data_IF_081373733250
#
_entry.id   IF_081373733250
#
_cell.length_a   1.000
_cell.length_b   1.000
_cell.length_c   1.000
_cell.angle_alpha   90.00
_cell.angle_beta   90.00
_cell.angle_gamma   90.00
#
_symmetry.space_group_name_H-M   'P 1'
#
loop_
_entity.id
_entity.type
_entity.pdbx_description
1 polymer ?
#
# COMPACT_ATOMS: atom_id res chain seq x y z
N UNK A 1 15.37 -16.05 -20.00
CA UNK A 1 14.55 -15.73 -19.25
C UNK A 1 13.44 -14.72 -20.21
N UNK A 2 14.21 -13.28 -19.93
CA UNK A 2 14.17 -12.18 -21.69
C UNK A 2 13.80 -12.70 -22.26
N UNK A 3 14.79 -13.05 -23.15
CA UNK A 3 14.26 -14.27 -24.41
C UNK A 3 13.17 -15.10 -24.32
N UNK A 4 12.77 -15.69 -23.38
CA UNK A 4 11.54 -16.08 -23.14
C UNK A 4 10.43 -15.93 -23.22
N UNK A 5 10.18 -14.24 -22.58
CA UNK A 5 9.48 -13.90 -22.69
C UNK A 5 8.90 -12.58 -23.78
N UNK A 6 9.91 -12.44 -24.77
CA UNK A 6 10.62 -12.21 -25.86
C UNK A 6 9.62 -12.74 -26.83
N UNK A 7 10.22 -14.42 -27.25
CA UNK A 7 9.60 -15.32 -27.98
C UNK A 7 7.87 -15.26 -27.65
N UNK A 8 7.49 -15.02 -26.17
CA UNK A 8 6.12 -15.27 -26.18
C UNK A 8 5.34 -13.54 -26.69
N UNK A 9 6.11 -12.64 -27.33
CA UNK A 9 5.77 -11.62 -27.41
C UNK A 9 5.59 -10.52 -26.54
N UNK A 10 6.16 -10.95 -25.27
CA UNK A 10 5.83 -9.71 -24.46
C UNK A 10 7.41 -8.96 -24.56
N UNK A 11 7.71 -8.09 -24.79
CA UNK A 11 8.75 -7.05 -24.42
C UNK A 11 9.41 -7.06 -23.38
N UNK A 12 10.77 -7.43 -23.21
CA UNK A 12 11.36 -7.99 -22.18
C UNK A 12 12.99 -7.21 -22.25
N UNK A 13 13.69 -6.63 -20.62
CA UNK A 13 14.91 -6.59 -20.83
C UNK A 13 15.28 -6.77 -19.85
N UNK A 14 16.74 -7.19 -20.06
CA UNK A 14 17.38 -7.33 -19.10
C UNK A 14 18.73 -6.73 -18.59
N UNK A 15 18.72 -6.46 -17.07
CA UNK A 15 19.84 -5.85 -16.23
C UNK A 15 20.85 -6.65 -15.46
N UNK A 16 22.10 -6.58 -15.81
CA UNK A 16 22.90 -7.31 -15.28
C UNK A 16 24.04 -5.99 -15.22
N UNK A 17 25.46 -6.98 -14.32
CA UNK A 17 26.09 -5.69 -13.55
C UNK A 17 27.50 -5.57 -14.87
N UNK A 18 27.37 -6.05 -15.48
CA UNK A 18 28.35 -5.84 -16.50
C UNK A 18 28.09 -4.76 -17.96
N UNK A 19 26.78 -4.39 -17.71
CA UNK A 19 26.29 -3.37 -18.40
C UNK A 19 26.94 -1.91 -18.46
N UNK A 20 27.02 -1.24 -19.32
CA UNK A 20 27.95 0.42 -19.11
C UNK A 20 26.42 1.31 -18.99
N UNK A 21 26.50 2.37 -17.78
CA UNK A 21 25.43 2.78 -17.69
C UNK A 21 25.11 3.63 -18.72
N UNK A 22 25.31 3.93 -19.89
CA UNK A 22 24.03 4.14 -21.16
C UNK A 22 23.07 3.17 -21.33
N UNK A 23 23.67 1.64 -21.40
CA UNK A 23 22.80 0.71 -21.52
C UNK A 23 21.81 0.56 -20.32
N UNK A 24 22.51 0.28 -19.77
CA UNK A 24 21.31 0.37 -18.23
C UNK A 24 20.41 1.85 -18.11
N UNK A 25 20.49 2.94 -18.73
CA UNK A 25 19.38 3.94 -18.44
C UNK A 25 18.78 3.98 -19.26
N UNK A 26 19.17 3.18 -20.87
CA UNK A 26 18.35 3.10 -21.98
C UNK A 26 17.03 2.03 -21.98
N UNK A 27 17.13 0.77 -20.92
CA UNK A 27 16.72 -0.17 -20.69
C UNK A 27 15.54 0.49 -19.23
N UNK A 28 15.92 0.74 -18.53
CA UNK A 28 14.82 1.48 -16.94
C UNK A 28 14.32 2.53 -18.20
N UNK A 29 14.69 3.15 -19.06
CA UNK A 29 13.79 4.58 -20.20
C UNK A 29 12.84 3.91 -20.67
N UNK A 30 12.96 2.60 -21.43
CA UNK A 30 11.97 1.68 -22.12
C UNK A 30 10.92 1.12 -21.10
N UNK A 31 11.86 0.81 -19.65
CA UNK A 31 10.11 0.03 -18.50
C UNK A 31 9.43 1.15 -18.46
N UNK A 32 10.31 2.45 -18.11
CA UNK A 32 9.27 3.13 -17.86
C UNK A 32 8.20 4.30 -18.46
N UNK A 33 8.52 3.54 -19.74
CA UNK A 33 7.82 4.28 -20.98
C UNK A 33 6.51 3.71 -21.11
N UNK A 34 6.92 2.00 -20.73
CA UNK A 34 6.04 1.02 -21.03
C UNK A 34 6.53 0.46 -22.25
N UNK A 35 7.67 0.86 -23.13
CA UNK A 35 7.87 0.14 -24.47
C UNK A 35 8.45 -1.54 -23.99
N UNK A 36 8.80 -2.02 -22.56
CA UNK A 36 9.04 -3.14 -22.26
C UNK A 36 8.61 -3.32 -21.26
N UNK A 37 7.59 -4.54 -21.31
CA UNK A 37 6.24 -4.53 -20.18
C UNK A 37 7.39 -5.72 -19.08
N UNK A 38 8.46 -6.41 -19.50
CA UNK A 38 9.12 -7.18 -18.51
C UNK A 38 10.49 -6.23 -18.14
N UNK A 39 10.93 -6.67 -16.87
CA UNK A 39 12.47 -6.07 -16.65
C UNK A 39 13.48 -6.93 -15.59
N UNK A 40 13.59 -7.89 -16.34
CA UNK A 40 14.95 -8.67 -15.83
C UNK A 40 15.99 -8.30 -15.11
N UNK A 41 15.76 -8.17 -13.39
CA UNK A 41 16.89 -8.07 -12.99
C UNK A 41 18.15 -9.11 -12.17
N UNK A 42 19.14 -8.78 -12.71
CA UNK A 42 19.96 -9.88 -11.64
C UNK A 42 21.44 -9.10 -10.82
N UNK A 43 21.05 -8.90 -9.91
CA UNK A 43 21.75 -8.49 -9.02
C UNK A 43 22.85 -6.74 -8.89
N UNK A 44 21.74 -6.23 -9.69
CA UNK A 44 21.95 -4.70 -9.85
C UNK A 44 20.79 -3.75 -9.28
N UNK A 45 20.30 -3.69 -9.39
CA UNK A 45 19.41 -3.13 -8.56
C UNK A 45 18.86 -2.84 -7.04
N UNK A 46 20.49 -3.28 -6.24
CA UNK A 46 20.24 -2.58 -5.27
C UNK A 46 20.31 -1.03 -5.08
N UNK A 47 20.52 -0.48 -5.67
CA UNK A 47 20.54 1.15 -5.89
C UNK A 47 19.78 1.75 -6.67
N UNK A 48 18.48 2.59 -6.54
CA UNK A 48 18.53 3.86 -7.38
C UNK A 48 17.29 3.81 -8.77
N UNK A 49 16.70 2.38 -8.65
CA UNK A 49 15.52 2.55 -9.53
C UNK A 49 14.19 2.44 -8.58
N UNK A 50 13.13 3.03 -8.78
CA UNK A 50 12.01 3.35 -8.63
C UNK A 50 10.95 3.61 -9.27
N UNK A 51 10.02 2.69 -9.69
CA UNK A 51 8.73 2.85 -10.84
C UNK A 51 7.72 2.13 -10.10
N UNK A 52 7.07 3.24 -9.13
CA UNK A 52 5.88 2.91 -8.59
C UNK A 52 4.73 2.29 -9.33
N UNK A 53 4.35 2.98 -10.76
CA UNK A 53 3.30 1.90 -11.48
C UNK A 53 3.87 0.29 -12.05
N UNK A 54 5.14 -0.10 -11.40
CA UNK A 54 5.07 -1.91 -11.49
C UNK A 54 3.96 -2.43 -10.60
N UNK A 55 3.66 -3.42 -10.90
CA UNK A 55 2.27 -3.84 -10.60
C UNK A 55 2.91 -5.50 -10.17
N UNK A 56 3.42 -5.72 -11.04
CA UNK A 56 3.79 -7.53 -10.95
C UNK A 56 5.24 -7.56 -10.56
N UNK A 57 6.02 -8.75 -9.40
CA UNK A 57 7.04 -9.14 -8.94
C UNK A 57 7.24 -10.57 -9.43
N UNK A 58 8.19 -11.11 -9.90
CA UNK A 58 8.72 -12.60 -10.13
C UNK A 58 9.94 -12.61 -9.36
N UNK A 59 9.70 -13.64 -8.17
CA UNK A 59 10.96 -14.40 -7.61
C UNK A 59 10.87 -15.27 -8.15
N UNK A 60 12.28 -15.26 -8.49
CA UNK A 60 13.08 -16.42 -9.79
C UNK A 60 14.09 -17.63 -8.57
N UNK A 61 14.87 -16.55 -7.62
CA UNK A 61 15.59 -16.49 -6.95
C UNK A 61 14.87 -17.54 -5.65
N UNK A 62 15.83 -18.36 -4.79
CA UNK A 62 15.19 -18.81 -3.79
C UNK A 62 15.93 -17.53 -2.81
N UNK A 63 15.39 -16.66 -2.15
CA UNK A 63 15.86 -16.07 -1.21
C UNK A 63 16.12 -16.25 0.12
N UNK A 64 17.41 -16.46 0.71
CA UNK A 64 17.97 -16.97 1.94
C UNK A 64 17.36 -16.26 3.17
N UNK A 65 16.98 -14.75 2.67
CA UNK A 65 16.46 -13.84 4.33
C UNK A 65 15.15 -13.36 3.51
N UNK A 66 14.42 -13.33 4.56
CA UNK A 66 13.18 -12.92 4.84
C UNK A 66 13.24 -10.98 4.46
N UNK A 67 14.21 -10.70 5.12
CA UNK A 67 14.34 -8.89 4.67
C UNK A 67 14.48 -8.93 3.04
N UNK A 68 16.09 -9.48 2.64
CA UNK A 68 15.51 -9.41 1.40
C UNK A 68 14.53 -9.50 0.50
N UNK A 69 13.61 -10.48 0.43
CA UNK A 69 12.16 -10.49 0.00
C UNK A 69 11.36 -9.44 -0.04
N UNK A 70 11.21 -8.59 1.24
CA UNK A 70 10.30 -7.94 1.32
C UNK A 70 10.74 -6.73 0.88
N UNK A 71 12.08 -6.41 1.12
CA UNK A 71 12.45 -5.39 -0.47
C UNK A 71 12.43 -5.48 -1.67
N UNK A 72 12.61 -6.95 -2.43
CA UNK A 72 12.52 -7.35 -3.62
C UNK A 72 10.67 -6.62 -4.04
N UNK A 73 9.60 -7.31 -3.02
CA UNK A 73 8.55 -7.26 -2.91
C UNK A 73 7.91 -5.77 -2.93
N UNK A 74 8.34 -5.55 -2.07
CA UNK A 74 8.08 -3.89 -1.86
C UNK A 74 8.33 -2.54 -2.87
N UNK A 75 8.89 -3.04 -3.61
CA UNK A 75 8.84 -2.34 -5.39
C UNK A 75 7.82 -1.76 -5.55
N UNK A 76 7.21 -3.51 -6.04
CA UNK A 76 5.82 -3.38 -6.26
C UNK A 76 4.62 -2.88 -5.26
N UNK A 77 5.05 -2.72 -4.46
CA UNK A 77 3.90 -2.24 -2.69
C UNK A 77 3.30 -0.80 -2.84
N UNK A 78 4.58 -0.18 -3.97
CA UNK A 78 4.86 1.59 -3.74
C UNK A 78 3.55 1.96 -3.83
N UNK A 79 2.86 2.80 -3.12
CA UNK A 79 1.48 3.92 -3.99
C UNK A 79 1.92 4.64 -5.36
N UNK A 80 1.13 4.52 -5.84
CA UNK A 80 0.91 5.71 -7.02
C UNK A 80 0.75 7.21 -7.13
N UNK A 81 1.54 7.87 -7.37
CA UNK A 81 1.31 9.33 -7.24
C UNK A 81 0.68 9.18 -8.70
N UNK A 82 -0.44 10.11 -8.03
CA UNK A 82 -1.23 10.57 -9.33
C UNK A 82 -0.72 11.71 -10.20
N UNK A 83 -0.44 12.57 -9.54
CA UNK A 83 0.72 13.62 -9.95
C UNK A 83 1.83 13.43 -11.03
N UNK A 84 2.22 12.11 -10.75
CA UNK A 84 3.94 11.88 -11.12
C UNK A 84 3.46 11.09 -12.34
N UNK A 85 2.40 9.94 -11.96
CA UNK A 85 1.99 8.99 -13.00
C UNK A 85 0.50 9.69 -13.40
N UNK A 86 0.01 10.10 -13.93
CA UNK A 86 -1.19 11.10 -14.20
C UNK A 86 -1.79 9.67 -15.06
N UNK A 87 -3.19 9.12 -14.76
CA UNK A 87 -3.67 7.96 -15.30
C UNK A 87 -3.24 6.70 -15.00
N UNK A 88 -2.38 6.29 -14.27
CA UNK A 88 -1.93 5.09 -13.73
C UNK A 88 -2.71 4.99 -12.58
N UNK A 89 -3.32 3.83 -13.05
CA UNK A 89 -4.60 3.54 -10.91
C UNK A 89 -4.07 1.89 -11.08
N UNK A 90 -3.42 2.04 -9.70
CA UNK A 90 -2.62 0.53 -9.00
C UNK A 90 -3.66 0.22 -7.69
N UNK A 91 -4.86 -0.80 -8.07
CA UNK A 91 -5.12 -1.33 -7.23
C UNK A 91 -4.25 -2.76 -6.46
N UNK A 92 -3.96 -3.15 -6.87
CA UNK A 92 -3.28 -4.20 -6.62
C UNK A 92 -1.62 -4.45 -7.19
N UNK A 93 -0.77 -5.26 -6.79
CA UNK A 93 0.25 -6.05 -6.93
C UNK A 93 0.47 -7.56 -6.69
N UNK A 94 0.54 -8.58 -7.85
CA UNK A 94 0.60 -9.57 -8.03
C UNK A 94 2.24 -10.19 -7.60
N UNK A 95 2.25 -10.85 -6.54
CA UNK A 95 3.87 -11.53 -6.45
C UNK A 95 3.53 -13.07 -6.96
N UNK A 96 4.68 -13.63 -8.20
CA UNK A 96 4.76 -14.40 -7.96
C UNK A 96 6.22 -15.32 -7.59
N UNK A 97 5.94 -16.34 -6.66
CA UNK A 97 7.40 -16.81 -6.04
C UNK A 97 7.08 -17.78 -6.64
N UNK A 98 8.90 -18.26 -7.28
CA UNK A 98 9.01 -19.68 -8.21
C UNK A 98 9.94 -20.27 -6.89
N UNK A 99 10.72 -19.21 -6.35
CA UNK A 99 12.02 -19.78 -5.60
C UNK A 99 11.91 -20.14 -4.70
N UNK A 100 10.71 -20.76 -3.65
CA UNK A 100 10.23 -21.53 -2.76
C UNK A 100 10.35 -20.73 -1.56
N UNK A 101 10.54 -19.18 -1.67
CA UNK A 101 10.70 -18.22 -0.86
C UNK A 101 9.65 -18.21 0.32
N UNK A 102 8.12 -17.76 -0.02
CA UNK A 102 7.16 -17.52 0.73
C UNK A 102 6.58 -19.12 1.19
N UNK A 103 7.43 -19.95 0.78
CA UNK A 103 7.55 -21.73 1.54
C UNK A 103 8.47 -21.96 2.98
N UNK A 104 9.67 -20.61 2.27
CA UNK A 104 10.53 -20.82 3.57
C UNK A 104 10.12 -19.63 4.51
N UNK A 105 9.65 -18.46 4.34
CA UNK A 105 9.32 -17.17 5.19
C UNK A 105 8.11 -17.03 5.92
N UNK A 106 7.03 -18.30 4.95
CA UNK A 106 5.43 -18.04 5.29
C UNK A 106 4.92 -16.53 4.98
N UNK A 107 4.90 -15.45 6.14
CA UNK A 107 3.78 -14.11 6.13
C UNK A 107 4.42 -13.44 5.40
N UNK A 108 4.33 -12.37 4.52
CA UNK A 108 5.16 -11.30 3.97
C UNK A 108 5.12 -10.22 5.42
N UNK A 109 4.24 -10.40 5.81
CA UNK A 109 4.65 -8.97 6.84
C UNK A 109 5.45 -9.44 8.08
N UNK A 110 6.13 -8.05 8.30
CA UNK A 110 7.38 -7.99 9.22
C UNK A 110 6.18 -7.70 10.07
N UNK A 111 6.80 -8.79 11.48
CA UNK A 111 6.50 -8.68 12.71
C UNK A 111 7.29 -7.61 13.51
N UNK A 112 7.79 -6.48 13.57
CA UNK A 112 7.97 -5.45 14.22
C UNK A 112 7.42 -5.27 15.43
N UNK A 113 7.33 -6.25 16.60
CA UNK A 113 7.01 -6.59 17.84
C UNK A 113 7.88 -4.99 18.38
N UNK A 114 7.72 -4.03 18.62
CA UNK A 114 8.14 -2.76 19.30
C UNK A 114 8.25 -2.89 20.87
N UNK A 115 7.50 -4.12 21.69
CA UNK A 115 8.43 -4.79 22.96
C UNK A 115 9.50 -5.77 23.15
N UNK A 116 10.42 -4.84 23.93
CA UNK A 116 11.22 -5.86 23.71
C UNK A 116 11.62 -7.16 24.50
N UNK A 117 11.33 -8.10 23.69
CA UNK A 117 11.20 -9.45 24.06
C UNK A 117 11.80 -10.01 23.32
N UNK A 118 13.07 -10.41 23.14
CA UNK A 118 13.89 -11.31 21.94
C UNK A 118 12.94 -13.12 22.41
N UNK A 119 12.30 -13.55 21.30
CA UNK A 119 12.15 -14.91 20.51
C UNK A 119 12.50 -14.83 19.65
N UNK A 120 13.83 -14.95 19.19
CA UNK A 120 14.71 -15.17 17.49
C UNK A 120 14.90 -16.79 17.85
N UNK A 121 13.77 -17.40 16.75
CA UNK A 121 13.62 -18.90 16.91
C UNK A 121 13.73 -18.87 15.12
N UNK A 122 14.83 -18.95 14.75
CA UNK A 122 14.47 -19.48 12.65
C UNK A 122 13.44 -20.32 12.60
N UNK A 123 13.04 -20.71 11.90
CA UNK A 123 12.37 -21.86 11.19
C UNK A 123 13.25 -23.06 11.30
N UNK A 124 13.63 -24.08 12.01
CA UNK A 124 14.35 -25.62 11.48
C UNK A 124 13.90 -25.94 9.79
N UNK A 125 15.34 -25.74 9.38
CA UNK A 125 15.64 -26.69 8.33
C UNK A 125 16.24 -27.78 8.07
N UNK A 126 16.48 -28.30 7.41
CA UNK A 126 17.39 -29.21 6.74
C UNK A 126 18.25 -29.14 5.41
N UNK A 127 18.79 -30.28 5.17
CA UNK A 127 19.23 -30.69 3.87
C UNK A 127 18.97 -31.28 3.33
N UNK A 128 18.42 -31.35 1.93
CA UNK A 128 18.39 -32.01 1.02
C UNK A 128 19.62 -33.53 0.83
N UNK A 129 19.36 -34.55 0.88
CA UNK A 129 20.64 -35.56 0.57
C UNK A 129 20.59 -35.63 -0.61
N UNK A 130 19.99 -35.16 -1.52
CA UNK A 130 19.96 -35.50 -3.19
C UNK A 130 20.38 -34.07 -4.05
N UNK A 131 20.63 -33.11 -3.52
CA UNK A 131 20.29 -32.03 -4.09
C UNK A 131 21.31 -30.56 -3.24
N UNK A 132 21.68 -31.38 -2.07
CA UNK A 132 22.30 -30.39 -0.88
C UNK A 132 21.67 -29.27 -0.58
N UNK A 133 20.25 -28.82 -1.37
CA UNK A 133 19.41 -27.25 -0.95
C UNK A 133 19.24 -27.80 0.60
N UNK A 134 19.34 -26.41 1.45
CA UNK A 134 18.69 -26.39 2.90
C UNK A 134 16.96 -25.74 2.44
N UNK A 135 16.55 -26.77 3.00
CA UNK A 135 14.74 -27.00 3.07
C UNK A 135 13.59 -27.10 4.01
N UNK A 136 12.67 -26.78 4.48
CA UNK A 136 11.82 -26.49 5.74
C UNK A 136 12.46 -28.40 6.18
N UNK A 137 12.48 -28.12 7.61
CA UNK A 137 12.84 -29.59 8.14
C UNK A 137 11.15 -30.36 7.86
N UNK A 138 10.38 -29.58 7.85
CA UNK A 138 8.80 -30.57 7.82
C UNK A 138 8.58 -30.55 6.20
N UNK A 139 9.76 -30.98 5.53
CA UNK A 139 8.99 -31.05 4.17
C UNK A 139 9.05 -32.76 3.66
N UNK A 140 8.26 -33.19 3.43
CA UNK A 140 8.16 -34.56 2.95
C UNK A 140 8.68 -35.14 1.57
N UNK A 141 8.86 -34.08 0.38
CA UNK A 141 9.54 -33.89 -0.66
C UNK A 141 10.23 -32.77 -0.67
N UNK A 142 11.48 -33.00 -1.55
CA UNK A 142 12.33 -31.68 -2.14
C UNK A 142 11.78 -30.86 -2.84
N UNK A 143 11.46 -30.11 -2.35
CA UNK A 143 10.83 -28.66 -3.75
C UNK A 143 11.78 -28.35 -4.88
N UNK A 144 13.15 -28.66 -4.52
CA UNK A 144 13.78 -28.30 -5.40
C UNK A 144 14.22 -29.39 -6.69
N UNK A 145 14.43 -30.48 -6.30
CA UNK A 145 14.74 -31.43 -7.02
C UNK A 145 13.21 -32.93 -6.90
N UNK A 146 12.43 -32.87 -5.88
CA UNK A 146 11.34 -33.82 -6.14
C UNK A 146 12.07 -35.13 -5.36
N UNK A 147 13.09 -35.12 -5.04
CA UNK A 147 13.35 -35.99 -3.84
C UNK A 147 13.05 -36.69 -2.68
N UNK A 148 12.20 -37.78 -2.48
CA UNK A 148 11.18 -38.45 -1.07
C UNK A 148 11.78 -37.92 0.01
N UNK A 149 11.76 -37.28 0.92
CA UNK A 149 12.72 -37.21 1.89
C UNK A 149 11.88 -37.87 3.78
N UNK A 150 12.28 -39.35 3.74
CA UNK A 150 11.03 -40.04 4.45
C UNK A 150 12.09 -40.92 5.45
N UNK A 151 12.04 -40.65 6.72
CA UNK A 151 12.26 -41.44 7.68
C UNK A 151 10.96 -41.48 8.88
N UNK A 152 10.98 -42.76 9.69
CA UNK A 152 9.54 -43.13 10.04
C UNK A 152 9.44 -42.54 11.53
N UNK A 153 8.30 -42.46 12.33
CA UNK A 153 7.74 -42.04 13.43
C UNK A 153 7.94 -42.37 14.14
N UNK A 154 7.57 -40.59 14.90
CA UNK A 154 6.46 -41.18 16.60
C UNK A 154 5.96 -39.67 16.55
N UNK A 155 4.99 -40.52 17.41
CA UNK A 155 3.50 -39.47 17.34
C UNK A 155 3.56 -38.32 18.60
N UNK A 156 3.39 -37.37 17.94
CA UNK A 156 2.83 -36.15 18.53
C UNK A 156 2.32 -35.57 17.69
N UNK A 157 0.70 -34.97 17.88
CA UNK A 157 -0.05 -34.56 17.28
C UNK A 157 0.18 -32.97 16.95
N UNK A 158 0.40 -33.01 15.56
CA UNK A 158 0.84 -31.49 14.97
C UNK A 158 -1.02 -30.87 14.75
N UNK A 159 -1.96 -30.38 15.75
CA UNK A 159 -3.28 -29.45 15.27
C UNK A 159 -2.77 -29.18 14.14
N UNK A 160 -3.45 -29.35 13.09
CA UNK A 160 -3.82 -28.49 11.90
C UNK A 160 -3.79 -26.94 11.79
N UNK A 161 -3.26 -26.15 11.75
CA UNK A 161 -3.38 -24.58 11.82
C UNK A 161 -4.39 -23.99 10.95
N UNK A 162 -5.53 -24.41 11.24
CA UNK A 162 -7.25 -23.90 10.86
C UNK A 162 -6.92 -22.61 11.98
N UNK A 163 -6.60 -21.48 10.76
CA UNK A 163 -7.03 -19.95 11.05
C UNK A 163 -5.64 -19.40 11.63
N UNK A 164 -5.39 -18.39 9.81
CA UNK A 164 -5.09 -17.30 9.88
C UNK A 164 -5.84 -16.09 10.43
N UNK A 165 -5.67 -15.70 11.36
CA UNK A 165 -6.29 -14.54 11.62
C UNK A 165 -5.64 -13.29 11.05
N UNK A 166 -6.61 -13.57 9.89
CA UNK A 166 -6.21 -11.77 9.10
C UNK A 166 -6.09 -10.85 10.43
N UNK A 167 -5.21 -10.25 11.13
CA UNK A 167 -5.41 -8.94 12.10
C UNK A 167 -6.20 -7.23 11.04
N UNK A 168 -7.20 -7.52 11.27
CA UNK A 168 -7.77 -6.25 10.40
C UNK A 168 -7.20 -5.15 11.13
N UNK A 169 -6.35 -4.46 10.31
CA UNK A 169 -5.18 -2.87 10.95
C UNK A 169 -6.35 -2.01 10.58
N UNK A 170 -7.26 -1.30 11.87
CA UNK A 170 -8.39 -0.15 11.78
C UNK A 170 -7.37 0.83 11.27
N UNK A 171 -7.30 1.53 10.29
CA UNK A 171 -6.57 2.38 9.84
C UNK A 171 -7.18 3.77 11.01
N UNK A 172 -8.35 3.94 11.10
CA UNK A 172 -8.95 5.02 11.53
C UNK A 172 -8.34 4.94 12.59
N UNK A 173 -8.40 3.78 13.82
CA UNK A 173 -7.85 3.65 15.46
C UNK A 173 -6.53 4.05 15.27
N UNK A 174 -5.51 3.62 14.50
CA UNK A 174 -4.22 4.71 14.19
C UNK A 174 -4.11 6.16 14.14
N UNK A 175 -5.12 6.70 13.15
CA UNK A 175 -4.43 7.83 13.09
C UNK A 175 -4.71 8.68 13.92
N UNK A 176 -4.23 10.01 13.55
CA UNK A 176 -3.91 10.88 14.68
C UNK A 176 -5.19 11.50 14.81
N UNK A 177 -5.79 11.71 13.67
CA UNK A 177 -7.29 12.25 13.56
C UNK A 177 -8.86 11.56 13.97
N UNK A 178 -9.59 12.65 13.84
CA UNK A 178 -10.79 11.81 13.54
C UNK A 178 -11.34 12.06 12.40
N UNK A 179 -11.59 11.16 12.01
CA UNK A 179 -12.39 11.24 10.31
C UNK A 179 -13.88 10.76 10.58
N UNK A 180 -14.71 11.82 9.83
CA UNK A 180 -16.11 12.47 10.03
C UNK A 180 -16.41 11.86 8.59
N UNK A 181 -17.68 10.44 8.72
CA UNK A 181 -18.61 10.62 7.76
C UNK A 181 -19.43 11.84 7.63
N UNK A 182 -19.17 12.18 6.61
CA UNK A 182 -19.94 13.62 6.08
C UNK A 182 -21.68 13.45 5.86
N UNK A 183 -21.69 12.61 5.01
CA UNK A 183 -23.60 12.23 4.82
C UNK A 183 -24.16 11.33 5.73
N UNK A 184 -23.25 10.06 5.95
CA UNK A 184 -23.73 8.77 7.34
C UNK A 184 -23.70 7.90 5.98
N UNK A 185 -23.41 7.71 4.90
CA UNK A 185 -23.24 6.73 3.87
C UNK A 185 -22.20 5.94 3.95
N UNK A 186 -20.94 6.47 4.45
CA UNK A 186 -19.68 6.39 4.47
C UNK A 186 -19.05 6.35 3.03
N UNK A 187 -19.56 7.01 2.07
CA UNK A 187 -19.17 7.16 0.61
C UNK A 187 -18.03 8.72 0.57
N UNK A 188 -17.98 9.55 2.12
CA UNK A 188 -17.23 10.64 2.08
C UNK A 188 -16.82 11.20 3.50
N UNK A 189 -15.47 10.60 3.54
CA UNK A 189 -14.77 10.89 4.74
C UNK A 189 -13.59 11.90 4.68
N UNK A 190 -13.89 12.74 5.69
CA UNK A 190 -12.87 13.96 6.02
C UNK A 190 -12.27 13.81 7.48
N UNK A 191 -11.15 14.20 7.62
CA UNK A 191 -10.44 14.91 8.54
C UNK A 191 -10.02 16.08 8.71
N UNK A 192 -9.87 17.14 9.34
CA UNK A 192 -9.36 18.55 9.68
C UNK A 192 -8.66 19.14 10.98
N UNK A 193 -7.09 19.60 10.32
CA UNK A 193 -6.47 19.87 11.02
C UNK A 193 -6.65 21.47 10.93
N UNK A 194 -5.55 22.57 11.67
CA UNK A 194 -5.43 23.63 11.42
C UNK A 194 -5.30 24.32 10.71
N UNK A 195 -4.11 24.36 9.42
CA UNK A 195 -3.45 24.27 8.38
C UNK A 195 -3.72 23.66 6.64
N UNK A 196 -4.25 22.00 6.96
CA UNK A 196 -4.79 21.00 6.58
C UNK A 196 -5.54 20.50 6.70
N UNK A 197 -6.22 19.87 5.80
CA UNK A 197 -7.34 19.30 5.40
C UNK A 197 -7.02 17.60 4.95
N UNK A 198 -7.96 16.34 5.01
CA UNK A 198 -7.39 15.00 4.38
C UNK A 198 -8.92 14.73 3.82
N UNK A 199 -9.27 14.45 2.68
CA UNK A 199 -10.73 13.72 2.64
C UNK A 199 -10.26 12.25 1.48
N UNK A 200 -11.45 11.52 1.55
CA UNK A 200 -11.53 10.58 0.61
C UNK A 200 -13.44 10.76 -0.02
N UNK A 201 -13.30 10.55 -1.07
CA UNK A 201 -14.58 10.28 -1.74
C UNK A 201 -14.57 9.08 -2.49
N UNK A 202 -15.80 8.55 -2.38
CA UNK A 202 -16.22 7.13 -3.38
C UNK A 202 -16.96 7.73 -4.81
N UNK A 203 -16.20 7.24 -5.56
CA UNK A 203 -17.00 7.57 -7.04
C UNK A 203 -16.66 6.49 -8.62
N UNK A 204 -17.93 6.58 -8.74
CA UNK A 204 -18.05 4.60 -10.10
C UNK A 204 -17.15 3.69 -9.44
N UNK A 205 -16.77 3.08 -8.48
CA UNK A 205 -15.79 2.11 -7.68
C UNK A 205 -14.86 2.17 -7.27
N UNK A 206 -13.98 3.53 -7.42
CA UNK A 206 -12.94 3.52 -6.75
C UNK A 206 -13.26 4.98 -5.57
N UNK A 207 -12.01 4.93 -5.00
CA UNK A 207 -11.73 5.79 -3.87
C UNK A 207 -10.68 6.89 -4.05
N UNK A 208 -10.95 8.27 -3.98
CA UNK A 208 -10.20 8.86 -4.36
C UNK A 208 -9.99 9.89 -2.89
N UNK A 209 -8.42 9.82 -2.92
CA UNK A 209 -8.10 11.00 -1.90
C UNK A 209 -7.77 12.08 -2.46
N UNK A 210 -7.88 13.47 -1.51
CA UNK A 210 -7.99 14.55 -1.48
C UNK A 210 -6.91 14.80 -0.76
N UNK A 211 -5.92 16.23 -0.85
CA UNK A 211 -5.58 17.21 -0.03
C UNK A 211 -5.88 18.48 -0.18
N UNK A 212 -6.14 19.20 1.01
CA UNK A 212 -6.12 20.67 1.05
C UNK A 212 -5.16 20.98 1.88
N UNK A 213 -4.53 22.21 1.53
CA UNK A 213 -3.86 23.36 2.59
C UNK A 213 -4.22 24.90 2.36
N UNK A 214 -4.46 25.58 3.78
CA UNK A 214 -4.19 27.15 3.56
C UNK A 214 -3.25 27.35 2.80
N UNK A 215 -4.11 28.57 1.50
CA UNK A 215 -3.04 28.90 0.50
C UNK A 215 -2.47 28.39 -0.76
N UNK A 216 -2.99 27.00 -0.61
CA UNK A 216 -2.40 25.79 -1.40
C UNK A 216 -3.43 25.52 -2.52
N UNK A 217 -3.06 24.82 -3.85
CA UNK A 217 -4.12 24.47 -4.43
C UNK A 217 -4.61 22.96 -4.18
N UNK A 218 -5.38 22.53 -3.94
CA UNK A 218 -6.30 21.06 -4.07
C UNK A 218 -5.23 19.87 -5.02
N UNK A 219 -4.89 19.10 -3.65
CA UNK A 219 -4.18 17.83 -4.33
C UNK A 219 -4.71 16.91 -4.34
N UNK A 220 -4.74 15.74 -4.73
CA UNK A 220 -5.13 14.67 -5.59
C UNK A 220 -4.17 13.30 -4.90
N UNK A 221 -4.07 12.82 -3.80
CA UNK A 221 -3.45 12.25 -3.49
C UNK A 221 -3.13 10.53 -3.33
N UNK A 222 -4.43 10.10 -4.25
CA UNK A 222 -4.54 8.57 -4.71
C UNK A 222 -5.84 8.42 -4.89
N UNK A 223 -5.78 7.25 -5.76
CA UNK A 223 -6.86 6.71 -6.57
C UNK A 223 -7.11 5.10 -6.45
N UNK A 224 -8.02 4.31 -5.77
CA UNK A 224 -8.01 2.71 -5.70
C UNK A 224 -8.81 2.38 -4.28
N UNK A 225 -8.67 1.49 -3.97
CA UNK A 225 -9.09 0.93 -2.56
C UNK A 225 -9.14 2.35 -1.46
N UNK A 226 -9.98 2.04 -0.34
CA UNK A 226 -10.58 3.01 0.05
C UNK A 226 -9.50 2.84 1.36
N UNK A 227 -8.90 1.90 2.27
CA UNK A 227 -7.77 1.86 2.76
C UNK A 227 -6.50 2.26 2.71
N UNK A 228 -6.13 1.96 1.19
CA UNK A 228 -5.04 2.87 0.36
C UNK A 228 -5.18 4.35 0.98
N UNK A 229 -6.62 4.59 0.16
CA UNK A 229 -7.06 6.39 -0.29
C UNK A 229 -7.16 7.14 1.30
N UNK A 230 -7.50 6.42 2.27
CA UNK A 230 -7.44 6.55 3.57
C UNK A 230 -5.70 6.95 4.37
N UNK A 231 -4.82 5.91 4.16
CA UNK A 231 -3.63 6.38 4.41
C UNK A 231 -3.27 7.15 4.24
N UNK A 232 -3.08 7.45 2.64
CA UNK A 232 -2.55 8.67 1.79
C UNK A 232 -2.73 10.24 2.71
N UNK A 233 -4.27 10.03 2.36
CA UNK A 233 -5.16 11.21 3.24
C UNK A 233 -4.69 11.58 4.74
N UNK A 234 -4.60 10.48 5.36
CA UNK A 234 -3.66 10.57 6.80
C UNK A 234 -2.36 10.84 7.09
N UNK A 235 -1.75 10.23 6.27
CA UNK A 235 0.09 10.92 6.13
C UNK A 235 0.37 12.25 5.24
N UNK A 236 -0.95 12.58 4.84
CA UNK A 236 -0.70 14.14 3.81
C UNK A 236 -0.92 14.76 5.13
N UNK A 237 -2.14 14.43 5.98
CA UNK A 237 -2.56 15.51 7.61
C UNK A 237 -1.39 15.45 8.09
N UNK A 238 -0.75 14.03 8.98
CA UNK A 238 0.42 13.75 9.44
C UNK A 238 1.76 15.04 8.91
N UNK A 239 2.06 15.00 7.41
CA UNK A 239 2.93 15.54 6.94
C UNK A 239 2.93 17.14 7.31
N UNK A 240 1.22 17.50 7.24
CA UNK A 240 1.20 19.37 6.93
C UNK A 240 0.90 19.48 8.28
N UNK A 241 0.14 19.09 8.72
CA UNK A 241 0.28 19.50 10.08
C UNK A 241 0.88 19.36 11.26
N UNK A 242 1.53 20.11 12.75
CA UNK A 242 2.25 19.85 13.51
C UNK A 242 1.49 19.43 14.79
N UNK A 243 2.47 18.35 15.16
CA UNK A 243 2.50 17.56 16.24
C UNK A 243 1.34 18.10 17.68
N UNK A 244 1.85 19.13 17.91
CA UNK A 244 0.99 20.11 19.13
C UNK A 244 -0.57 20.50 18.53
N UNK A 245 -0.97 19.97 17.10
CA UNK A 245 -2.07 20.77 16.67
C UNK A 245 -3.18 19.36 16.20
N UNK A 246 -2.17 18.00 16.42
CA UNK A 246 -3.50 16.83 16.29
C UNK A 246 -4.01 16.11 17.81
N UNK A 247 -2.95 16.99 18.91
CA UNK A 247 -4.13 17.07 20.00
C UNK A 247 -4.91 18.45 20.11
N UNK A 248 -5.67 18.20 19.04
CA UNK A 248 -6.88 18.95 19.80
C UNK A 248 -7.13 18.34 21.35
N UNK A 249 -7.19 19.21 22.00
CA UNK A 249 -7.76 18.40 23.25
C UNK A 249 -8.71 17.33 23.99
N UNK A 250 -8.81 15.92 23.22
CA UNK A 250 -9.92 15.65 23.46
C UNK A 250 -11.72 16.13 23.61
N UNK A 251 -11.52 17.23 24.58
CA UNK A 251 -12.65 17.55 25.26
C UNK A 251 -13.15 19.07 24.30
N UNK A 252 -12.45 19.15 23.68
CA UNK A 252 -12.61 20.18 22.83
C UNK A 252 -13.29 20.20 20.96
N UNK A 253 -13.11 18.79 20.65
CA UNK A 253 -13.44 17.83 19.90
C UNK A 253 -15.10 17.53 19.66
N UNK A 254 -15.33 17.02 20.77
CA UNK A 254 -17.02 17.00 21.40
C UNK A 254 -17.74 17.96 21.53
N UNK A 255 -17.34 18.88 21.95
CA UNK A 255 -18.08 19.97 22.01
C UNK A 255 -18.81 20.63 20.86
N UNK A 256 -20.32 21.50 21.60
CA UNK A 256 -21.28 22.00 20.68
C UNK A 256 -20.94 23.07 19.54
N UNK A 257 -20.95 23.37 18.34
CA UNK A 257 -20.72 24.22 17.24
C UNK A 257 -20.68 24.92 17.53
N UNK A 258 -19.54 26.37 17.20
CA UNK A 258 -19.82 27.62 17.59
C UNK A 258 -20.54 28.52 16.63
N UNK A 259 -21.80 29.33 17.10
CA UNK A 259 -22.14 30.03 16.50
C UNK A 259 -21.61 30.59 14.82
N UNK A 260 -20.43 30.46 15.28
CA UNK A 260 -20.12 30.94 13.82
C UNK A 260 -19.74 29.72 12.84
N UNK A 261 -19.78 28.80 13.20
CA UNK A 261 -19.80 27.82 12.23
C UNK A 261 -21.05 27.29 11.91
N UNK A 262 -22.38 27.40 12.99
CA UNK A 262 -23.43 27.31 12.44
C UNK A 262 -23.94 27.97 11.51
N UNK A 263 -23.38 29.53 11.36
CA UNK A 263 -23.82 30.46 9.93
C UNK A 263 -23.12 29.92 8.84
N UNK A 264 -22.27 29.03 8.20
CA UNK A 264 -21.86 28.27 7.59
C UNK A 264 -22.59 27.03 6.85
N UNK A 265 -22.89 26.44 7.70
CA UNK A 265 -23.53 25.26 7.62
C UNK A 265 -25.15 25.48 7.10
N UNK A 266 -25.73 24.36 6.79
CA UNK A 266 -27.23 24.70 6.22
C UNK A 266 -28.41 24.41 7.82
N UNK A 267 -29.33 24.94 7.64
CA UNK A 267 -30.65 25.40 8.21
C UNK A 267 -30.73 23.93 9.35
N UNK A 268 -30.94 22.45 8.90
CA UNK A 268 -31.09 21.33 8.77
C UNK A 268 -29.81 20.62 9.58
N UNK A 269 -28.63 21.02 10.00
CA UNK A 269 -27.80 21.05 11.02
C UNK A 269 -27.48 21.98 12.31
N UNK A 270 -28.29 23.17 12.21
CA UNK A 270 -28.90 23.74 13.82
C UNK A 270 -30.06 22.86 14.52
N UNK A 271 -30.41 21.73 13.55
CA UNK A 271 -31.64 20.85 14.64
C UNK A 271 -30.87 19.53 14.71
N UNK A 272 -29.27 19.27 14.71
CA UNK A 272 -28.64 18.26 14.52
C UNK A 272 -28.11 18.23 16.20
N UNK A 273 -28.87 18.21 16.89
CA UNK A 273 -28.10 17.80 18.93
C UNK A 273 -26.49 16.86 18.09
N UNK A 274 -26.38 16.06 17.69
CA UNK A 274 -25.44 15.02 17.57
C UNK A 274 -24.33 16.12 17.38
N UNK A 275 -24.42 16.98 16.35
CA UNK A 275 -23.51 17.41 15.85
C UNK A 275 -21.96 18.05 16.88
N UNK A 276 -21.31 17.84 16.38
CA UNK A 276 -19.57 17.95 16.83
C UNK A 276 -19.45 19.00 16.99
N UNK A 277 -18.35 19.90 17.45
CA UNK A 277 -17.45 21.00 17.12
C UNK A 277 -16.63 20.95 15.75
N UNK A 278 -16.13 19.51 16.15
CA UNK A 278 -15.33 18.85 15.07
C UNK A 278 -16.07 18.73 13.66
N UNK A 279 -17.05 17.53 13.87
CA UNK A 279 -18.22 17.20 12.77
C UNK A 279 -18.37 19.00 11.87
N UNK A 280 -18.96 19.82 12.87
CA UNK A 280 -18.68 20.99 11.60
C UNK A 280 -17.90 21.76 11.42
N UNK A 281 -16.86 21.61 11.51
CA UNK A 281 -15.65 21.74 10.88
C UNK A 281 -15.35 21.07 9.59
N UNK A 282 -15.35 19.98 9.68
CA UNK A 282 -15.79 18.90 8.40
C UNK A 282 -16.23 19.51 7.49
N UNK A 283 -17.48 19.96 7.94
CA UNK A 283 -18.60 20.41 6.97
C UNK A 283 -18.64 21.27 6.18
N UNK A 284 -18.01 22.42 6.86
CA UNK A 284 -17.66 23.73 6.74
C UNK A 284 -16.61 23.50 5.73
N UNK A 285 -15.27 23.00 5.65
CA UNK A 285 -14.44 22.67 5.26
C UNK A 285 -14.31 22.08 3.73
N UNK A 286 -15.43 20.90 3.98
CA UNK A 286 -16.16 20.31 2.77
C UNK A 286 -16.89 21.47 1.22
N UNK A 287 -17.78 21.85 2.36
CA UNK A 287 -18.65 23.12 1.85
C UNK A 287 -17.79 24.01 0.63
N UNK A 288 -16.89 25.06 1.63
CA UNK A 288 -15.93 25.51 0.85
C UNK A 288 -15.24 25.20 -0.06
N UNK A 289 -14.97 23.75 0.23
CA UNK A 289 -13.63 23.31 -1.55
C UNK A 289 -15.22 21.97 -2.44
N UNK A 290 -16.11 21.81 -1.92
CA UNK A 290 -17.03 21.04 -2.99
C UNK A 290 -17.32 20.78 -4.55
N UNK A 291 -16.91 21.99 -5.27
CA UNK A 291 -16.58 22.42 -6.09
C UNK A 291 -15.16 22.06 -6.78
N UNK A 292 -13.79 22.38 -6.37
CA UNK A 292 -13.00 21.96 -6.83
C UNK A 292 -12.89 20.60 -5.99
N UNK A 293 -13.19 20.11 -5.20
CA UNK A 293 -13.32 18.44 -5.09
C UNK A 293 -13.71 17.60 -6.32
N UNK A 294 -15.04 18.16 -6.80
CA UNK A 294 -15.47 17.63 -7.63
C UNK A 294 -14.82 17.59 -9.00
N UNK A 295 -14.73 18.71 -8.96
CA UNK A 295 -14.22 19.14 -10.42
C UNK A 295 -12.20 18.25 -10.23
N UNK A 296 -11.43 18.07 -9.58
CA UNK A 296 -10.06 17.31 -9.54
C UNK A 296 -11.01 15.82 -9.48
N UNK A 297 -11.87 15.52 -8.76
CA UNK A 297 -12.50 13.80 -9.18
C UNK A 297 -13.00 13.68 -10.65
N UNK A 298 -13.51 14.71 -11.12
CA UNK A 298 -14.15 14.39 -12.41
C UNK A 298 -13.10 14.23 -13.47
N UNK A 299 -12.11 14.95 -13.07
CA UNK A 299 -10.84 14.93 -13.93
C UNK A 299 -9.90 13.72 -14.14
N UNK A 300 -9.92 13.56 -12.87
CA UNK A 300 -9.48 12.13 -12.39
C UNK A 300 -9.74 10.47 -13.10
N UNK A 301 -11.68 10.92 -13.11
CA UNK A 301 -11.92 9.76 -13.58
C UNK A 301 -12.41 9.09 -14.89
N UNK A 302 -11.50 9.81 -15.41
CA UNK A 302 -12.32 9.89 -16.90
C UNK A 302 -11.33 8.18 -17.62
N UNK A 303 -12.98 7.87 -18.37
CA UNK A 303 -13.18 6.21 -18.91
C UNK A 303 -11.86 5.67 -19.61
N UNK A 304 -11.20 6.25 -19.83
CA UNK A 304 -9.66 5.69 -20.47
C UNK A 304 -8.64 4.79 -19.37
N UNK A 305 -9.19 5.40 -17.94
CA UNK A 305 -8.41 4.94 -17.19
C UNK A 305 -8.31 3.59 -16.04
N UNK A 306 -9.61 2.49 -16.54
CA UNK A 306 -9.82 1.39 -15.95
C UNK A 306 -8.87 0.12 -16.91
N UNK A 307 -8.24 -0.09 -16.92
CA UNK A 307 -7.60 -1.02 -17.59
C UNK A 307 -5.91 -0.57 -18.01
N UNK A 308 -5.19 -0.43 -17.06
CA UNK A 308 -3.28 -0.69 -17.28
C UNK A 308 -3.63 -2.03 -16.16
#
# INVERSE_FOLDING_TARGET
MAEAFNAAGIPAGLIHGELSADERRNILGAYASGEIAVLVNVAVLTEGFDHPPTSCVILLRPSSCKSTMIQMVGRGLRTVDPEEHPGVVKTDCVVLDFGTSSLMHGTLEQDVDLDDRSASGSAPTKTCPDCDAEIPLGARECPLCGALLVEQKDEGGAEALEGFVMTEIDLLKRSSFQWVDLFGDEAALMATGFTAWGGIFWMDGLWYAVGGRRGAQLRLLGIGERAVCLAQADDWLNTHESDESAFKTRGWLGQAPTEKQLQYLPPSARQDYGLTRYHASALISFRFNKRAIRQLIQAAATPERRAA
#
